data_IF_411287756595
#
_entry.id   IF_411287756595
#
_cell.length_a   1.000
_cell.length_b   1.000
_cell.length_c   1.000
_cell.angle_alpha   90.00
_cell.angle_beta   90.00
_cell.angle_gamma   90.00
#
_symmetry.space_group_name_H-M   'P 1'
#
loop_
_entity.id
_entity.type
_entity.pdbx_description
1 polymer ?
#
# COMPACT_ATOMS: atom_id res chain seq x y z
N UNK A 1 21.53 3.37 -29.08
CA UNK A 1 21.11 2.29 -29.45
C UNK A 1 21.45 1.51 -28.17
N UNK A 2 21.08 1.91 -26.86
CA UNK A 2 20.70 1.39 -25.70
C UNK A 2 19.43 0.80 -25.14
N UNK A 3 18.10 1.60 -25.42
CA UNK A 3 16.94 2.06 -25.07
C UNK A 3 16.70 0.18 -25.91
N UNK A 4 17.06 0.08 -26.69
CA UNK A 4 16.62 -1.30 -27.72
C UNK A 4 17.30 -2.58 -27.25
N UNK A 5 18.43 -2.42 -26.46
CA UNK A 5 18.94 -3.25 -25.45
C UNK A 5 18.08 -3.41 -24.48
N UNK A 6 17.80 -2.37 -23.80
CA UNK A 6 17.19 -2.50 -22.33
C UNK A 6 15.67 -3.31 -22.83
N UNK A 7 15.10 -2.83 -23.97
CA UNK A 7 14.01 -3.27 -23.84
C UNK A 7 13.96 -4.79 -24.76
N UNK A 8 15.05 -5.12 -24.90
CA UNK A 8 15.50 -6.94 -25.13
C UNK A 8 15.45 -7.66 -24.24
N UNK A 9 16.14 -6.65 -23.24
CA UNK A 9 16.61 -8.02 -22.50
C UNK A 9 14.85 -7.56 -21.05
N UNK A 10 14.08 -6.70 -20.37
CA UNK A 10 13.11 -6.59 -20.15
C UNK A 10 12.04 -7.78 -21.30
N UNK A 11 11.83 -7.82 -22.11
CA UNK A 11 11.07 -8.41 -23.16
C UNK A 11 11.63 -10.35 -22.35
N UNK A 12 13.06 -10.48 -21.95
CA UNK A 12 13.88 -11.47 -21.74
C UNK A 12 13.23 -11.67 -19.91
N UNK A 13 12.77 -11.05 -18.98
CA UNK A 13 12.77 -11.26 -17.75
C UNK A 13 14.35 -10.87 -17.19
N UNK A 14 14.71 -10.24 -18.32
CA UNK A 14 16.52 -10.30 -17.35
C UNK A 14 16.87 -9.11 -16.87
N UNK A 15 15.79 -8.10 -15.67
CA UNK A 15 16.01 -7.38 -15.45
C UNK A 15 17.31 -6.65 -14.41
N UNK A 16 18.03 -7.43 -14.63
CA UNK A 16 19.53 -7.33 -13.94
C UNK A 16 20.24 -6.65 -15.06
N UNK A 17 20.52 -7.12 -16.13
CA UNK A 17 21.15 -6.68 -17.04
C UNK A 17 20.77 -5.65 -17.72
N UNK A 18 19.36 -5.38 -18.38
CA UNK A 18 18.88 -4.51 -18.52
C UNK A 18 18.84 -3.23 -17.21
N UNK A 19 18.58 -3.48 -16.19
CA UNK A 19 19.24 -2.26 -15.05
C UNK A 19 20.65 -1.94 -15.14
N UNK A 20 21.84 -2.74 -15.80
CA UNK A 20 23.33 -2.03 -16.04
C UNK A 20 23.04 -1.66 -16.79
N UNK A 21 22.51 -1.84 -17.90
CA UNK A 21 22.59 -0.96 -19.46
C UNK A 21 21.89 0.42 -18.91
N UNK A 22 21.26 0.60 -19.04
CA UNK A 22 20.41 2.12 -18.13
C UNK A 22 20.70 2.61 -17.55
N UNK A 23 21.44 2.18 -16.30
CA UNK A 23 22.24 2.74 -15.30
C UNK A 23 23.42 2.80 -15.62
N UNK A 24 24.27 2.70 -16.91
CA UNK A 24 25.74 2.56 -17.39
C UNK A 24 25.05 4.24 -18.35
N UNK A 25 23.51 4.35 -19.07
CA UNK A 25 23.52 5.72 -19.47
C UNK A 25 22.99 6.50 -18.50
N UNK A 26 22.46 6.14 -17.41
CA UNK A 26 22.07 7.34 -16.31
C UNK A 26 23.30 7.90 -15.89
N UNK A 27 24.36 7.10 -15.91
CA UNK A 27 26.00 8.10 -15.24
C UNK A 27 26.29 8.21 -16.55
N UNK A 28 26.15 8.17 -17.88
CA UNK A 28 27.08 8.62 -18.82
C UNK A 28 26.30 10.33 -19.12
N UNK A 29 24.68 10.38 -19.36
CA UNK A 29 23.93 11.26 -19.29
C UNK A 29 22.23 11.72 -18.22
N UNK A 30 22.99 11.96 -16.86
CA UNK A 30 22.14 12.22 -15.68
C UNK A 30 20.89 13.37 -16.07
N UNK A 31 20.87 14.36 -17.25
CA UNK A 31 19.83 14.80 -17.69
C UNK A 31 18.88 14.07 -18.34
N UNK A 32 18.96 12.76 -19.22
CA UNK A 32 17.97 12.05 -19.47
C UNK A 32 17.19 12.02 -18.75
N UNK A 33 16.01 12.06 -18.42
CA UNK A 33 14.92 10.83 -17.75
C UNK A 33 14.53 9.76 -18.38
N UNK A 34 14.30 9.45 -19.32
CA UNK A 34 13.97 7.93 -19.60
C UNK A 34 15.53 7.17 -18.89
N UNK A 35 16.50 6.93 -18.87
CA UNK A 35 17.35 5.62 -17.50
C UNK A 35 16.88 6.19 -16.63
N UNK A 36 16.84 7.08 -15.83
CA UNK A 36 15.98 7.24 -14.69
C UNK A 36 14.75 6.21 -14.20
N UNK A 37 13.69 6.90 -15.25
CA UNK A 37 12.52 6.18 -14.95
C UNK A 37 12.18 4.45 -15.52
N UNK A 38 13.76 4.04 -16.16
CA UNK A 38 13.71 2.67 -16.63
C UNK A 38 14.15 1.91 -15.20
N UNK A 39 15.22 2.54 -14.66
CA UNK A 39 15.90 1.81 -13.83
C UNK A 39 14.55 1.68 -12.37
N UNK A 40 13.53 2.65 -12.29
CA UNK A 40 12.92 2.78 -11.18
C UNK A 40 11.82 1.67 -11.23
N UNK A 41 11.15 1.49 -12.73
CA UNK A 41 10.59 0.55 -12.96
C UNK A 41 11.04 -0.70 -13.27
N UNK A 42 12.46 -0.82 -13.45
CA UNK A 42 13.30 -2.36 -13.56
C UNK A 42 13.47 -2.54 -11.59
N UNK A 43 13.86 -1.71 -10.72
CA UNK A 43 13.47 -1.78 -9.18
C UNK A 43 12.23 -2.49 -9.14
N UNK A 44 11.52 -1.92 -9.12
CA UNK A 44 9.44 -2.26 -8.69
C UNK A 44 9.88 -3.57 -9.39
N UNK A 45 10.20 -3.89 -10.65
CA UNK A 45 9.65 -5.64 -10.56
C UNK A 45 11.07 -6.30 -10.16
N UNK A 46 11.99 -5.72 -10.31
CA UNK A 46 12.75 -6.22 -9.15
C UNK A 46 12.36 -6.97 -7.64
N UNK A 47 11.68 -5.59 -6.86
CA UNK A 47 11.36 -5.91 -5.46
C UNK A 47 10.13 -6.77 -5.54
N UNK A 48 9.23 -6.96 -7.19
CA UNK A 48 7.99 -7.78 -6.63
C UNK A 48 8.64 -9.00 -7.01
N UNK A 49 9.89 -9.57 -7.45
CA UNK A 49 10.09 -10.84 -7.60
C UNK A 49 10.80 -11.10 -6.30
N UNK A 50 11.67 -10.02 -5.98
CA UNK A 50 11.93 -10.61 -4.32
C UNK A 50 11.19 -10.69 -2.95
N UNK A 51 10.01 -10.19 -3.01
CA UNK A 51 8.90 -10.20 -1.89
C UNK A 51 8.38 -11.32 -2.22
N UNK A 52 8.63 -12.50 -3.39
CA UNK A 52 7.80 -13.87 -3.46
C UNK A 52 8.94 -15.08 -2.90
N UNK A 53 10.24 -14.65 -2.68
CA UNK A 53 11.67 -15.25 -3.03
C UNK A 53 12.44 -15.72 -1.57
N UNK A 54 11.45 -15.25 -0.58
CA UNK A 54 12.02 -15.05 0.65
C UNK A 54 13.32 -13.51 0.87
N UNK A 55 13.55 -12.79 -0.23
CA UNK A 55 14.56 -12.30 -0.42
C UNK A 55 14.21 -10.98 0.71
N UNK A 56 13.50 -10.64 1.54
CA UNK A 56 14.08 -9.84 2.24
C UNK A 56 14.77 -8.61 2.40
N UNK A 57 15.77 -8.75 2.73
CA UNK A 57 17.52 -7.85 2.53
C UNK A 57 17.26 -7.38 0.74
N UNK A 58 17.42 -7.88 0.38
CA UNK A 58 17.93 -7.96 -1.29
C UNK A 58 16.02 -6.50 -1.82
N UNK A 59 14.60 -7.01 -1.30
CA UNK A 59 13.44 -6.32 -1.34
C UNK A 59 14.11 -5.02 -0.44
N UNK A 60 14.71 -4.87 0.20
CA UNK A 60 15.17 -3.57 0.82
C UNK A 60 16.01 -3.25 0.29
N UNK A 61 17.38 -3.45 0.23
CA UNK A 61 18.24 -2.66 -1.11
C UNK A 61 17.60 -2.13 -2.30
N UNK A 62 16.90 -2.84 -2.89
CA UNK A 62 16.08 -2.15 -4.08
C UNK A 62 15.27 -0.86 -3.39
N UNK A 63 14.40 -1.26 -2.51
CA UNK A 63 13.97 0.01 -2.20
C UNK A 63 14.68 1.07 -1.75
N UNK A 64 15.67 1.11 -1.03
CA UNK A 64 16.45 1.73 -0.09
C UNK A 64 17.49 2.66 -1.74
N UNK A 65 17.57 1.48 -3.00
CA UNK A 65 17.87 2.33 -4.18
C UNK A 65 17.38 2.88 -5.19
N UNK A 66 15.60 2.85 -4.79
CA UNK A 66 14.94 3.51 -5.42
C UNK A 66 14.63 5.14 -5.27
N UNK A 67 14.53 4.94 -3.49
CA UNK A 67 14.33 6.19 -2.79
C UNK A 67 15.61 7.42 -3.07
N UNK A 68 16.95 6.68 -3.35
CA UNK A 68 18.16 7.45 -3.97
C UNK A 68 17.69 7.88 -5.86
N UNK A 69 16.80 7.44 -6.55
CA UNK A 69 16.52 7.79 -7.50
C UNK A 69 16.13 9.21 -7.67
N UNK A 70 15.35 10.05 -6.81
CA UNK A 70 14.97 11.10 -6.17
C UNK A 70 13.69 11.60 -7.40
N UNK A 71 13.30 10.35 -7.80
CA UNK A 71 12.00 10.54 -8.42
C UNK A 71 11.22 12.13 -8.33
N UNK A 72 10.42 12.28 -9.33
CA UNK A 72 9.74 13.43 -9.13
C UNK A 72 8.04 12.91 -8.64
N UNK A 73 7.78 14.16 -7.64
CA UNK A 73 5.93 13.77 -7.23
C UNK A 73 5.02 13.80 -7.93
N UNK A 74 5.54 13.95 -10.07
CA UNK A 74 4.58 14.21 -10.42
C UNK A 74 4.93 13.01 -11.94
N UNK A 75 5.70 11.54 -11.62
CA UNK A 75 5.32 10.54 -11.64
C UNK A 75 4.81 9.50 -10.95
N UNK A 76 3.71 10.11 -10.99
CA UNK A 76 2.40 9.59 -10.20
C UNK A 76 1.96 7.67 -10.86
N UNK A 77 2.66 7.26 -12.20
CA UNK A 77 2.50 6.02 -12.39
C UNK A 77 3.36 5.42 -11.95
N UNK A 78 4.49 5.87 -11.40
CA UNK A 78 5.65 5.40 -10.77
C UNK A 78 5.35 5.08 -9.26
N UNK A 79 5.06 6.04 -8.35
CA UNK A 79 4.56 6.11 -7.24
C UNK A 79 3.72 5.19 -6.65
N UNK A 80 2.50 4.95 -7.80
CA UNK A 80 1.07 4.14 -8.07
C UNK A 80 1.43 2.61 -8.24
N UNK A 81 2.86 2.40 -8.83
CA UNK A 81 3.75 1.15 -9.33
C UNK A 81 4.45 0.82 -7.82
N UNK A 82 5.04 1.58 -7.31
CA UNK A 82 5.87 0.66 -5.96
C UNK A 82 5.14 0.42 -5.09
N UNK A 83 3.69 0.40 -4.80
CA UNK A 83 3.31 0.38 -3.65
C UNK A 83 2.63 -1.37 -4.01
N UNK A 84 2.54 -1.80 -4.69
CA UNK A 84 2.20 -2.61 -4.86
C UNK A 84 3.29 -3.92 -4.43
N UNK A 85 4.74 -4.20 -4.97
CA UNK A 85 5.68 -4.90 -4.09
C UNK A 85 5.74 -4.53 -2.47
N UNK A 86 5.57 -3.55 -2.00
CA UNK A 86 5.23 -3.22 -1.00
C UNK A 86 4.27 -4.04 -0.04
N UNK A 87 2.78 -3.86 -0.67
CA UNK A 87 2.38 -4.09 -0.39
C UNK A 87 2.34 -6.28 -0.09
N UNK A 88 2.55 -6.60 -1.05
CA UNK A 88 3.09 -7.78 -1.48
C UNK A 88 3.66 -8.53 -0.23
N UNK A 89 5.31 -7.38 0.32
CA UNK A 89 6.44 -8.11 1.01
C UNK A 89 5.70 -8.43 2.27
N UNK A 90 4.33 -7.52 2.61
CA UNK A 90 3.43 -7.42 4.23
C UNK A 90 2.93 -8.34 4.30
N UNK A 91 1.94 -8.99 2.77
CA UNK A 91 1.24 -9.60 2.64
C UNK A 91 1.63 -11.07 3.07
N UNK A 92 2.61 -11.09 2.47
CA UNK A 92 3.38 -12.88 2.05
C UNK A 92 4.01 -13.26 3.80
N UNK A 93 4.98 -11.68 4.05
CA UNK A 93 5.45 -12.01 5.58
C UNK A 93 4.75 -12.10 6.65
N UNK A 94 3.38 -12.18 6.50
CA UNK A 94 1.93 -12.43 7.44
C UNK A 94 1.79 -13.96 6.79
N UNK A 95 1.48 -14.30 5.83
CA UNK A 95 0.29 -15.52 5.06
C UNK A 95 2.02 -16.29 5.25
N UNK A 96 2.96 -16.03 5.74
CA UNK A 96 4.54 -17.19 5.89
C UNK A 96 4.99 -17.35 6.92
N UNK A 97 4.59 -16.17 7.93
CA UNK A 97 4.71 -16.27 9.26
C UNK A 97 5.83 -16.19 9.48
N UNK A 98 6.66 -14.98 8.75
CA UNK A 98 7.97 -14.55 8.88
C UNK A 98 8.08 -13.10 9.27
N UNK A 99 6.93 -12.37 9.43
CA UNK A 99 6.69 -11.36 10.05
C UNK A 99 7.26 -10.50 11.17
N UNK A 100 8.06 -9.35 11.44
CA UNK A 100 8.63 -9.06 12.46
C UNK A 100 8.07 -7.33 12.57
N UNK A 101 7.79 -6.84 13.43
CA UNK A 101 7.63 -5.84 13.92
C UNK A 101 8.97 -4.41 13.73
N UNK A 102 9.72 -4.99 13.10
CA UNK A 102 11.10 -4.19 12.69
C UNK A 102 10.48 -4.20 11.39
N UNK A 103 10.47 -4.90 10.63
CA UNK A 103 9.94 -5.35 9.27
C UNK A 103 8.33 -4.00 8.68
N UNK A 104 8.09 -4.00 9.74
CA UNK A 104 6.55 -2.78 9.72
C UNK A 104 6.95 -1.45 9.52
N UNK A 105 7.99 -1.31 10.92
CA UNK A 105 8.92 0.01 11.27
C UNK A 105 9.45 0.61 10.15
N UNK A 106 10.62 -0.53 9.18
CA UNK A 106 11.30 0.22 8.08
C UNK A 106 10.31 0.45 6.62
N UNK A 107 9.01 -0.59 6.65
CA UNK A 107 8.28 -0.39 5.55
C UNK A 107 7.21 1.02 5.65
N UNK A 108 6.98 1.09 7.05
CA UNK A 108 5.98 2.10 7.57
C UNK A 108 6.90 3.46 7.33
N UNK A 109 8.09 3.68 7.73
CA UNK A 109 9.19 4.81 7.17
C UNK A 109 9.19 5.08 5.65
N UNK A 110 9.53 4.48 5.31
CA UNK A 110 9.30 3.89 3.93
C UNK A 110 8.66 4.78 3.37
N UNK A 111 7.00 4.36 3.33
CA UNK A 111 5.97 4.66 2.71
C UNK A 111 5.27 6.44 2.71
N UNK A 112 6.07 6.58 4.12
CA UNK A 112 5.55 8.01 4.87
C UNK A 112 6.00 9.34 4.21
N UNK A 113 7.21 8.86 3.35
CA UNK A 113 7.80 9.59 3.08
C UNK A 113 7.66 9.85 1.73
N UNK A 114 6.96 8.74 1.05
CA UNK A 114 6.20 8.48 -0.70
C UNK A 114 5.12 10.00 -1.12
N UNK A 115 5.15 10.35 -1.83
CA UNK A 115 3.90 11.66 -2.40
C UNK A 115 3.03 10.24 -3.40
N UNK A 116 2.40 9.40 -2.22
CA UNK A 116 1.21 8.83 -2.87
C UNK A 116 -0.35 9.34 -3.22
N UNK A 117 -0.52 8.65 -3.96
CA UNK A 117 -2.13 9.85 -4.63
C UNK A 117 -2.74 8.93 -3.69
N UNK A 118 -3.71 10.26 -3.18
CA UNK A 118 -4.85 9.98 -1.98
C UNK A 118 -6.37 10.34 -2.76
N UNK A 119 -7.41 10.34 -2.27
CA UNK A 119 -7.31 8.15 -2.29
C UNK A 119 -7.22 7.48 -3.61
N UNK A 120 -6.62 6.37 -3.49
CA UNK A 120 -6.44 5.71 -4.92
C UNK A 120 -6.55 3.87 -4.43
N UNK A 121 -6.75 2.94 -4.86
CA UNK A 121 -6.48 1.91 -4.80
C UNK A 121 -5.47 1.10 -4.51
N UNK A 122 -4.19 1.76 -4.62
CA UNK A 122 -2.80 1.52 -3.99
C UNK A 122 -2.40 1.61 -2.62
N UNK A 123 -3.00 2.77 -2.14
CA UNK A 123 -2.99 3.59 -0.95
C UNK A 123 -3.91 3.00 -0.10
N UNK A 124 -4.74 2.42 -0.45
CA UNK A 124 -5.49 1.33 0.41
C UNK A 124 -5.25 0.00 0.25
N UNK A 125 -4.55 -0.53 -0.86
CA UNK A 125 -4.17 -1.68 -0.63
C UNK A 125 -3.03 -2.04 0.50
N UNK A 126 -2.34 -0.89 0.55
CA UNK A 126 -1.27 -1.02 2.08
C UNK A 126 -1.97 -0.90 2.83
N UNK A 127 -3.09 -0.05 3.06
CA UNK A 127 -3.53 -0.11 4.53
C UNK A 127 -4.25 -1.12 5.04
N UNK A 128 -4.87 -2.40 3.65
CA UNK A 128 -4.97 -3.49 4.04
C UNK A 128 -4.02 -4.42 4.30
N UNK A 129 -3.13 -4.09 3.78
CA UNK A 129 -1.92 -5.26 4.27
C UNK A 129 -1.44 -4.85 5.60
N UNK A 130 -1.67 -3.99 6.27
CA UNK A 130 -1.13 -3.53 7.54
C UNK A 130 -1.73 -3.63 8.47
N UNK A 131 -3.28 -3.63 8.02
CA UNK A 131 -4.53 -3.96 9.42
C UNK A 131 -4.90 -6.05 9.17
N UNK A 132 -4.33 -6.43 8.14
CA UNK A 132 -3.85 -7.77 8.09
C UNK A 132 -2.84 -8.15 9.16
N UNK A 133 -2.10 -7.22 9.86
CA UNK A 133 -0.81 -7.59 10.32
C UNK A 133 -1.75 -7.79 12.50
N UNK A 134 -2.59 -6.84 12.33
CA UNK A 134 -3.42 -6.66 13.76
C UNK A 134 -2.81 -6.31 15.18
N UNK A 135 -2.53 -7.54 15.49
CA UNK A 135 -1.82 -7.35 17.17
C UNK A 135 -0.41 -7.66 17.10
N UNK A 136 0.06 -8.22 15.60
CA UNK A 136 1.19 -8.64 15.29
C UNK A 136 2.57 -7.30 15.35
N UNK A 137 2.07 -6.37 14.75
CA UNK A 137 2.41 -5.25 14.73
C UNK A 137 1.63 -3.73 15.99
N UNK A 138 2.39 -3.68 16.52
CA UNK A 138 2.65 -2.80 17.80
C UNK A 138 1.83 -1.19 17.14
N UNK A 139 2.63 -0.82 16.44
CA UNK A 139 2.12 0.50 15.69
C UNK A 139 1.15 0.74 14.84
N UNK A 140 -0.37 -0.13 14.59
CA UNK A 140 -0.97 -0.62 13.57
C UNK A 140 -2.08 0.74 13.97
N UNK A 141 -2.00 1.37 15.48
CA UNK A 141 -3.09 2.31 15.54
C UNK A 141 -2.32 3.67 14.96
N UNK A 142 -0.63 3.84 15.33
CA UNK A 142 -0.38 5.41 14.85
C UNK A 142 -0.08 5.09 13.24
N UNK A 143 -0.12 3.95 12.55
CA UNK A 143 0.10 3.83 11.24
C UNK A 143 -1.94 4.08 10.33
N UNK A 144 -2.88 3.76 11.13
CA UNK A 144 -4.22 4.00 10.96
C UNK A 144 -4.33 5.74 11.04
N UNK A 145 -3.60 6.45 11.70
CA UNK A 145 -4.00 7.55 11.98
C UNK A 145 -2.99 8.33 11.22
N UNK A 146 -2.23 8.40 10.88
CA UNK A 146 -1.49 8.83 9.44
C UNK A 146 -2.12 8.61 8.67
N UNK A 147 -2.83 7.08 8.07
CA UNK A 147 -3.00 6.78 7.33
C UNK A 147 -4.07 7.81 6.73
N UNK A 148 -4.94 8.05 7.83
CA UNK A 148 -6.09 9.15 7.36
C UNK A 148 -7.80 8.67 6.94
N UNK A 149 -8.57 8.57 7.88
CA UNK A 149 -10.12 8.23 7.06
C UNK A 149 -10.64 9.06 6.11
N UNK A 150 -10.46 9.98 6.27
CA UNK A 150 -10.78 10.99 5.26
C UNK A 150 -10.06 10.68 3.63
N UNK A 151 -9.25 9.90 3.68
CA UNK A 151 -8.33 9.06 2.45
C UNK A 151 -9.43 7.73 2.20
N UNK A 152 -10.12 7.34 2.41
CA UNK A 152 -11.03 6.45 1.53
C UNK A 152 -11.86 6.61 0.52
N UNK A 153 -11.70 5.48 -0.35
CA UNK A 153 -12.94 6.55 -1.35
C UNK A 153 -13.97 5.80 -1.08
N UNK A 154 -15.48 6.54 -2.13
CA UNK A 154 -16.27 5.55 -2.02
C UNK A 154 -16.46 4.07 -2.08
N UNK A 155 -15.71 3.60 -2.84
CA UNK A 155 -15.57 1.90 -2.99
C UNK A 155 -15.00 1.58 -1.36
N UNK A 156 -14.38 1.72 -0.56
CA UNK A 156 -13.79 1.19 0.65
C UNK A 156 -14.95 1.32 1.59
N UNK A 157 -16.30 1.68 1.48
CA UNK A 157 -17.42 1.45 2.29
C UNK A 157 -18.31 0.77 1.49
N UNK A 158 -17.93 0.52 0.41
CA UNK A 158 -18.62 -1.09 -0.11
C UNK A 158 -18.91 -2.11 0.15
N UNK A 159 -19.93 -3.08 0.68
CA UNK A 159 -19.49 -4.43 1.46
C UNK A 159 -19.53 -5.04 0.26
N UNK A 160 -18.92 -6.03 0.21
CA UNK A 160 -18.33 -7.38 -0.84
C UNK A 160 -18.74 -8.87 -0.40
N UNK A 161 -19.54 -9.31 -0.56
CA UNK A 161 -19.70 -10.86 -0.56
C UNK A 161 -18.39 -11.95 -0.71
N UNK A 162 -16.64 -11.22 -0.47
CA UNK A 162 -15.66 -11.91 -0.54
C UNK A 162 -15.94 -12.99 0.62
N UNK A 163 -15.96 -14.43 0.58
CA UNK A 163 -16.09 -15.46 1.09
C UNK A 163 -16.85 -15.03 2.56
N UNK A 164 -18.23 -14.70 2.60
CA UNK A 164 -19.07 -14.72 3.24
C UNK A 164 -18.74 -13.49 4.67
N UNK A 165 -17.91 -12.62 4.69
CA UNK A 165 -17.53 -11.43 5.61
C UNK A 165 -18.57 -10.21 4.59
N UNK A 166 -19.16 -9.88 5.03
CA UNK A 166 -20.34 -8.83 4.54
C UNK A 166 -19.94 -7.31 5.19
N UNK A 167 -18.72 -6.90 5.84
CA UNK A 167 -17.87 -5.93 6.30
C UNK A 167 -17.20 -5.51 5.12
N UNK A 168 -17.41 -4.10 4.91
CA UNK A 168 -16.03 -3.02 3.70
C UNK A 168 -14.90 -2.74 4.60
N UNK A 169 -14.34 -1.92 3.93
CA UNK A 169 -13.16 -2.05 3.82
C UNK A 169 -12.53 -1.18 5.11
N UNK A 170 -13.23 0.04 5.07
CA UNK A 170 -13.78 1.32 6.12
C UNK A 170 -14.12 0.61 7.25
N UNK A 171 -15.32 -0.32 7.14
CA UNK A 171 -15.69 -1.06 8.97
C UNK A 171 -14.28 -1.70 9.11
N UNK A 172 -13.68 -2.86 8.70
CA UNK A 172 -12.91 -3.62 9.10
C UNK A 172 -11.43 -2.84 9.38
N UNK A 173 -11.40 -1.46 8.87
CA UNK A 173 -10.11 -1.02 9.49
C UNK A 173 -10.42 0.09 10.75
N UNK A 174 -11.93 0.25 10.68
CA UNK A 174 -11.82 1.01 12.39
C UNK A 174 -11.89 0.42 13.06
N UNK A 175 -12.58 -1.38 13.16
CA UNK A 175 -12.55 -1.98 13.73
C UNK A 175 -11.08 -2.39 14.34
N UNK A 176 -10.21 -2.59 13.61
CA UNK A 176 -9.01 -2.96 13.40
C UNK A 176 -7.97 -1.64 14.62
N UNK A 177 -8.39 -0.76 14.16
CA UNK A 177 -8.02 0.73 14.67
C UNK A 177 -8.84 0.51 16.48
N UNK A 178 -9.87 0.00 16.53
CA UNK A 178 -10.41 0.25 18.11
C UNK A 178 -10.03 -0.57 18.95
N UNK A 179 -9.46 -2.17 18.29
CA UNK A 179 -8.44 -3.14 18.45
C UNK A 179 -7.78 -2.68 18.61
N UNK A 180 -6.66 -2.21 18.52
CA UNK A 180 -4.92 -1.77 18.50
C UNK A 180 -4.99 -0.71 19.91
N UNK A 181 -5.96 0.18 19.84
CA UNK A 181 -5.90 1.22 20.92
C UNK A 181 -6.57 0.55 22.17
N UNK A 182 -7.11 -0.63 22.36
CA UNK A 182 -7.38 -1.29 23.53
C UNK A 182 -8.33 -0.84 23.50
N UNK A 183 -9.50 -0.25 23.49
CA UNK A 183 -11.00 0.04 23.16
C UNK A 183 -12.18 -0.97 23.26
N UNK A 184 -11.86 -2.95 23.10
CA UNK A 184 -12.92 -3.29 22.45
C UNK A 184 -13.82 -3.72 23.92
N UNK A 185 -13.99 -2.89 25.06
CA UNK A 185 -14.66 -3.24 26.12
C UNK A 185 -16.11 -2.34 25.97
N UNK A 186 -16.11 -1.95 24.53
CA UNK A 186 -16.98 -1.03 24.26
C UNK A 186 -17.74 -1.70 22.78
N UNK A 187 -19.65 -1.55 22.61
CA UNK A 187 -19.68 -2.09 21.32
C UNK A 187 -19.13 -1.47 20.29
N UNK A 188 -18.28 -2.07 19.12
CA UNK A 188 -17.05 -1.95 18.78
C UNK A 188 -17.86 -1.28 17.04
N UNK A 189 -19.25 -1.79 16.94
CA UNK A 189 -20.43 -1.11 15.72
C UNK A 189 -20.82 -0.13 16.39
N UNK A 190 -21.09 0.44 17.69
CA UNK A 190 -21.06 1.25 17.97
C UNK A 190 -20.53 2.98 17.84
N UNK A 191 -19.26 2.27 18.80
CA UNK A 191 -18.05 3.44 18.26
C UNK A 191 -17.89 3.67 16.62
N UNK A 192 -18.00 2.68 16.26
CA UNK A 192 -17.67 3.09 14.31
C UNK A 192 -18.58 3.80 14.16
N UNK A 193 -20.05 3.88 14.45
CA UNK A 193 -21.16 4.72 14.13
C UNK A 193 -20.89 5.92 14.55
N UNK A 194 -20.23 6.23 15.50
CA UNK A 194 -20.33 7.61 16.24
C UNK A 194 -19.10 8.60 15.99
N UNK A 195 -18.16 7.55 15.29
CA UNK A 195 -17.19 8.06 14.74
C UNK A 195 -17.39 8.52 13.44
N UNK A 196 -18.02 7.56 12.63
CA UNK A 196 -18.39 7.38 11.41
C UNK A 196 -19.12 8.82 11.30
N UNK A 197 -20.47 9.32 12.22
CA UNK A 197 -21.10 10.75 12.95
C UNK A 197 -20.39 11.81 13.13
N UNK A 198 -19.47 11.33 13.29
CA UNK A 198 -18.75 12.65 13.61
C UNK A 198 -17.58 12.97 12.40
N UNK A 199 -17.02 12.04 11.44
CA UNK A 199 -16.74 12.36 10.45
C UNK A 199 -17.63 12.97 9.28
N UNK A 200 -18.71 12.52 9.13
CA UNK A 200 -19.86 12.64 8.74
C UNK A 200 -20.61 14.03 8.31
N UNK A 201 -19.25 14.52 8.65
CA UNK A 201 -19.51 16.05 7.91
C UNK A 201 -18.76 15.81 6.31
N UNK A 202 -19.52 15.72 5.50
CA UNK A 202 -19.88 15.75 4.09
C UNK A 202 -20.66 15.36 2.82
N UNK A 203 -21.17 14.30 3.06
CA UNK A 203 -22.39 14.06 2.23
C UNK A 203 -23.82 13.22 3.22
N UNK A 204 -24.40 13.86 3.01
CA UNK A 204 -25.99 13.62 3.14
C UNK A 204 -26.27 12.08 2.83
N UNK A 205 -25.70 11.63 1.33
CA UNK A 205 -26.29 10.66 0.68
C UNK A 205 -25.49 9.60 0.93
N UNK A 206 -23.90 10.00 1.89
CA UNK A 206 -23.42 8.63 1.97
C UNK A 206 -24.07 7.95 3.82
N UNK A 207 -24.39 8.49 4.27
CA UNK A 207 -24.83 8.36 5.48
C UNK A 207 -26.70 7.65 4.94
N UNK A 208 -26.95 8.06 4.10
CA UNK A 208 -28.58 6.93 3.58
C UNK A 208 -28.16 5.86 3.19
N UNK A 209 -27.41 5.87 2.24
CA UNK A 209 -26.83 4.83 1.86
C UNK A 209 -26.64 3.45 2.51
N UNK A 210 -25.60 4.20 3.65
CA UNK A 210 -25.11 3.04 4.72
C UNK A 210 -27.16 2.67 5.50
N UNK A 211 -27.46 4.00 5.98
CA UNK A 211 -28.19 3.61 6.84
C UNK A 211 -29.81 2.68 6.01
N UNK A 212 -29.91 2.73 4.50
CA UNK A 212 -30.57 1.94 4.06
C UNK A 212 -30.14 0.32 3.76
N UNK A 213 -29.01 0.15 3.71
CA UNK A 213 -28.27 -1.13 3.42
C UNK A 213 -28.07 -1.66 4.66
N UNK A 214 -28.90 -1.13 5.97
CA UNK A 214 -29.09 -1.86 7.34
C UNK A 214 -30.28 -2.11 7.32
N UNK A 215 -30.98 -1.13 6.89
CA UNK A 215 -32.86 -1.75 7.07
C UNK A 215 -33.32 -3.34 6.50
N UNK A 216 -32.24 -3.59 5.69
CA UNK A 216 -32.58 -5.24 5.67
C UNK A 216 -31.87 -6.35 6.59
N UNK A 217 -31.27 -5.94 7.30
CA UNK A 217 -30.58 -6.32 8.30
C UNK A 217 -31.69 -7.14 9.91
N UNK A 218 -32.39 -6.16 10.00
CA UNK A 218 -33.43 -5.87 11.09
C UNK A 218 -34.65 -6.54 10.32
N UNK A 219 -34.67 -7.49 9.98
CA UNK A 219 -36.21 -8.33 9.46
C UNK A 219 -35.94 -10.17 9.90
#
# INVERSE_FOLDING_TARGET
>A
MSYERVKYYQELGDYRVAYRIAREDWCATPSLKWPKNTIAWLLIRMMKDSAKAYGRDRFFDLMDEFGKLDIPKEETKLWGAVVWPIRDIITDSYGMQWFTPPLGDRIFAAIREMPLEKPSDGYTAVLKAFVQLGSLWPRLAEFIEWWGFENFSEFDYRRYPEKGILESTAERVFLAYVAAIGRMDKDPAQEFYKALENMAIRSQQQADNIYNALSLWTK
#
